data_IF_270456529942
#
_entry.id   IF_270456529942
#
_cell.length_a   1.000
_cell.length_b   1.000
_cell.length_c   1.000
_cell.angle_alpha   90.00
_cell.angle_beta   90.00
_cell.angle_gamma   90.00
#
_symmetry.space_group_name_H-M   'P 1'
#
loop_
_entity.id
_entity.type
_entity.pdbx_description
1 polymer ?
#
# COMPACT_ATOMS: atom_id res chain seq x y z
N UNK A 1 61.20 8.12 -17.85
CA UNK A 1 59.83 8.42 -17.94
C UNK A 1 58.98 7.00 -17.26
N UNK A 2 58.70 6.77 -16.25
CA UNK A 2 58.37 5.55 -16.05
C UNK A 2 56.81 5.56 -16.01
N UNK A 3 55.92 4.59 -17.14
CA UNK A 3 55.09 4.41 -16.80
C UNK A 3 54.65 4.19 -15.70
N UNK A 4 53.86 4.60 -14.55
CA UNK A 4 52.65 4.81 -13.49
C UNK A 4 51.30 3.25 -14.14
N UNK A 5 51.81 2.12 -13.32
CA UNK A 5 50.50 1.22 -13.63
C UNK A 5 49.32 1.56 -12.95
N UNK A 6 48.14 0.82 -14.10
CA UNK A 6 46.65 1.27 -14.01
C UNK A 6 46.10 0.59 -12.91
N UNK A 7 47.31 0.69 -11.64
CA UNK A 7 46.42 -0.68 -10.59
C UNK A 7 45.73 0.42 -9.46
N UNK A 8 46.24 1.35 -9.42
CA UNK A 8 46.62 2.69 -8.27
C UNK A 8 45.45 3.75 -8.46
N UNK A 9 44.11 3.18 -9.44
CA UNK A 9 43.06 4.30 -9.31
C UNK A 9 41.68 3.48 -9.27
N UNK A 10 41.81 2.75 -8.16
CA UNK A 10 41.14 1.46 -7.81
C UNK A 10 40.32 1.53 -6.32
N UNK A 11 41.27 2.40 -5.28
CA UNK A 11 40.85 2.40 -4.11
C UNK A 11 40.43 3.80 -3.80
N UNK A 12 39.68 4.53 -4.53
CA UNK A 12 39.39 5.90 -3.77
C UNK A 12 37.86 6.22 -4.17
N UNK A 13 36.95 5.35 -4.52
CA UNK A 13 35.72 5.72 -5.12
C UNK A 13 35.15 4.83 -3.28
N UNK A 14 35.47 4.23 -2.03
CA UNK A 14 34.11 4.06 -1.38
C UNK A 14 34.62 4.53 0.00
N UNK A 15 34.23 6.05 0.11
CA UNK A 15 33.15 6.60 1.12
C UNK A 15 32.21 7.18 1.27
N UNK A 16 31.35 6.71 1.44
CA UNK A 16 30.02 6.75 1.99
C UNK A 16 28.69 7.32 1.05
N UNK A 17 27.98 5.96 1.26
CA UNK A 17 26.50 6.55 1.04
C UNK A 17 26.36 4.87 1.97
N UNK A 18 25.50 5.36 2.66
CA UNK A 18 24.68 4.53 3.84
C UNK A 18 23.61 4.68 3.12
N UNK A 19 23.35 3.82 1.89
CA UNK A 19 21.97 3.50 1.43
C UNK A 19 22.66 1.80 0.23
N UNK A 20 22.31 0.95 0.91
CA UNK A 20 22.27 -0.06 0.21
C UNK A 20 21.38 -0.26 -0.61
N UNK A 21 21.31 0.55 -2.08
CA UNK A 21 20.51 0.20 -2.98
C UNK A 21 20.94 -1.44 -3.63
N UNK A 22 19.80 -2.64 -3.39
CA UNK A 22 20.29 -3.42 -3.83
C UNK A 22 20.07 -3.54 -5.53
N UNK A 23 21.10 -3.19 -6.22
CA UNK A 23 20.79 -3.34 -7.63
C UNK A 23 20.70 -4.86 -7.83
N UNK A 24 19.92 -5.48 -8.31
CA UNK A 24 19.55 -6.94 -8.05
C UNK A 24 19.71 -6.98 -9.89
N UNK A 25 21.20 -7.63 -10.49
CA UNK A 25 21.54 -7.11 -11.97
C UNK A 25 20.71 -8.83 -12.80
N UNK A 26 19.45 -8.13 -13.18
CA UNK A 26 18.73 -9.09 -14.53
C UNK A 26 19.58 -9.70 -15.36
N UNK A 27 20.37 -10.40 -15.37
CA UNK A 27 21.42 -11.24 -16.27
C UNK A 27 20.94 -12.46 -15.68
N UNK A 28 20.22 -13.40 -16.50
CA UNK A 28 19.64 -14.94 -17.10
C UNK A 28 18.69 -15.25 -16.06
N UNK A 29 17.41 -15.79 -16.48
CA UNK A 29 16.57 -17.01 -16.33
C UNK A 29 16.17 -17.19 -15.06
N UNK A 30 16.32 -16.64 -13.98
CA UNK A 30 16.35 -16.69 -12.53
C UNK A 30 14.84 -16.04 -12.41
N UNK A 31 13.77 -16.93 -12.12
CA UNK A 31 12.63 -16.39 -11.55
C UNK A 31 12.91 -15.77 -10.26
N UNK A 32 12.81 -14.40 -10.14
CA UNK A 32 13.02 -13.39 -8.98
C UNK A 32 11.44 -13.82 -7.97
N UNK A 33 11.70 -14.82 -7.22
CA UNK A 33 10.49 -15.29 -6.56
C UNK A 33 10.06 -13.87 -5.54
N UNK A 34 9.64 -12.97 -6.00
CA UNK A 34 9.00 -11.92 -5.12
C UNK A 34 7.68 -12.89 -4.18
N UNK A 35 8.26 -12.71 -3.22
CA UNK A 35 7.57 -13.09 -1.71
C UNK A 35 5.75 -12.40 -1.83
N UNK A 36 5.27 -12.53 -2.62
CA UNK A 36 3.71 -11.92 -1.74
C UNK A 36 3.41 -12.31 -0.91
N UNK A 37 3.77 -14.04 -0.66
CA UNK A 37 3.15 -14.69 0.48
C UNK A 37 3.26 -13.99 1.83
N UNK A 38 4.41 -13.70 1.83
CA UNK A 38 4.77 -12.97 3.01
C UNK A 38 4.28 -11.81 3.79
N UNK A 39 4.05 -10.90 2.15
CA UNK A 39 3.64 -9.46 1.99
C UNK A 39 1.80 -10.04 3.13
N UNK A 40 0.87 -10.81 2.50
CA UNK A 40 -0.23 -11.27 2.82
C UNK A 40 -0.75 -11.79 3.87
N UNK A 41 0.64 -12.74 4.61
CA UNK A 41 0.11 -13.47 5.54
C UNK A 41 1.17 -12.10 6.58
N UNK A 42 1.35 -10.92 6.71
CA UNK A 42 2.04 -10.16 7.84
C UNK A 42 0.30 -9.44 7.74
N UNK A 43 -0.06 -9.19 6.47
CA UNK A 43 -1.54 -8.51 6.91
C UNK A 43 -2.26 -9.11 7.57
N UNK A 44 -2.59 -10.65 7.32
CA UNK A 44 -3.68 -11.43 7.57
C UNK A 44 -3.18 -11.30 9.41
N UNK A 45 -1.62 -11.37 9.95
CA UNK A 45 -1.71 -11.19 10.89
C UNK A 45 -1.83 -10.08 12.16
N UNK A 46 -1.37 -9.04 10.96
CA UNK A 46 -2.07 -7.68 11.38
C UNK A 46 -3.37 -7.28 11.91
N UNK A 47 -4.03 -7.62 10.73
CA UNK A 47 -5.89 -7.39 10.78
C UNK A 47 -6.60 -8.22 12.03
N UNK A 48 -5.74 -10.20 11.94
CA UNK A 48 -6.28 -10.84 13.28
C UNK A 48 -6.11 -10.19 14.47
N UNK A 49 -4.98 -9.20 14.64
CA UNK A 49 -4.41 -8.58 16.05
C UNK A 49 -4.94 -7.73 16.09
N UNK A 50 -5.80 -6.90 15.09
CA UNK A 50 -6.52 -5.43 15.19
C UNK A 50 -7.90 -5.72 15.73
N UNK A 51 -8.21 -4.54 16.02
CA UNK A 51 -10.11 -4.49 16.51
C UNK A 51 -10.24 -3.56 15.35
N UNK A 52 -11.23 -4.22 14.46
CA UNK A 52 -11.78 -3.34 13.42
C UNK A 52 -12.78 -2.51 13.88
N UNK A 53 -12.67 -0.74 13.59
CA UNK A 53 -13.90 -0.25 13.84
C UNK A 53 -14.22 0.86 12.68
N UNK A 54 -15.51 0.68 12.35
CA UNK A 54 -16.25 1.10 11.75
C UNK A 54 -17.05 2.52 11.82
N UNK A 55 -16.22 3.33 11.41
CA UNK A 55 -16.86 4.60 12.19
C UNK A 55 -17.49 5.21 10.81
N UNK A 56 -18.01 5.04 9.38
CA UNK A 56 -18.59 5.12 8.21
C UNK A 56 -19.01 3.71 7.41
N UNK A 57 -20.61 3.73 8.33
CA UNK A 57 -21.01 2.62 7.66
C UNK A 57 -21.43 2.97 6.10
N UNK A 58 -22.01 1.77 5.45
CA UNK A 58 -22.36 1.62 4.04
C UNK A 58 -23.51 2.54 4.38
N UNK A 59 -23.88 3.45 3.06
CA UNK A 59 -24.90 4.38 3.18
C UNK A 59 -24.47 5.59 4.11
N UNK A 60 -24.02 5.73 4.75
CA UNK A 60 -23.37 7.19 5.21
C UNK A 60 -22.87 8.12 4.28
N UNK A 61 -23.02 9.40 4.55
CA UNK A 61 -22.31 10.74 3.92
C UNK A 61 -21.31 10.59 4.77
N UNK A 62 -19.91 11.43 3.67
CA UNK A 62 -18.86 11.66 4.19
C UNK A 62 -18.52 13.23 4.74
N UNK A 63 -18.40 13.28 5.91
CA UNK A 63 -18.62 14.19 6.90
C UNK A 63 -18.08 15.63 6.36
N UNK A 64 -17.85 15.85 5.52
CA UNK A 64 -16.86 17.12 4.51
C UNK A 64 -17.62 17.21 3.53
N UNK A 65 -17.97 16.19 2.91
CA UNK A 65 -18.74 16.05 1.08
C UNK A 65 -19.82 14.90 1.84
N UNK A 66 -21.01 15.85 1.80
CA UNK A 66 -22.49 15.09 1.66
C UNK A 66 -22.85 15.10 0.55
N UNK A 67 -22.69 15.10 -0.25
CA UNK A 67 -22.88 14.11 -1.61
C UNK A 67 -22.00 12.87 -1.91
N UNK A 68 -20.95 12.96 -1.02
CA UNK A 68 -20.04 11.17 -1.23
C UNK A 68 -20.86 10.53 -0.30
N UNK A 69 -21.33 9.57 -0.43
CA UNK A 69 -22.07 8.46 0.31
C UNK A 69 -20.97 6.95 0.16
N UNK A 70 -20.83 6.51 1.13
CA UNK A 70 -19.97 4.96 1.17
C UNK A 70 -21.10 4.27 0.99
N UNK A 71 -20.39 3.46 -0.71
CA UNK A 71 -20.92 2.10 -0.62
C UNK A 71 -20.34 0.99 -0.01
N UNK A 72 -19.74 1.04 0.89
CA UNK A 72 -19.09 -0.24 1.50
C UNK A 72 -18.62 0.53 2.93
N UNK A 73 -18.44 -0.48 4.13
CA UNK A 73 -18.24 -0.11 5.00
C UNK A 73 -16.74 0.47 4.91
N UNK A 74 -16.71 1.72 5.49
CA UNK A 74 -15.28 2.06 5.80
C UNK A 74 -14.87 2.26 7.34
N UNK A 75 -13.54 2.24 7.64
CA UNK A 75 -13.12 2.28 9.45
C UNK A 75 -11.90 2.06 9.10
N UNK A 76 -10.78 1.45 10.38
CA UNK A 76 -9.62 1.67 10.69
C UNK A 76 -9.51 0.58 11.60
N UNK A 77 -7.99 0.18 11.02
CA UNK A 77 -7.86 -0.87 12.30
C UNK A 77 -7.15 -0.07 14.20
N UNK A 78 -7.41 -0.58 15.19
CA UNK A 78 -7.72 0.13 15.83
C UNK A 78 -6.42 -0.12 16.68
N UNK A 79 -5.49 1.09 17.53
CA UNK A 79 -4.42 0.55 17.99
C UNK A 79 -2.96 0.05 16.55
N UNK A 80 -3.13 1.16 15.01
CA UNK A 80 -2.27 1.25 14.75
C UNK A 80 -2.12 2.40 14.21
N UNK A 81 -1.23 2.59 13.33
CA UNK A 81 -0.99 4.19 12.81
C UNK A 81 -0.64 3.87 11.06
N UNK A 82 -0.98 5.20 10.03
CA UNK A 82 -0.51 5.27 9.01
C UNK A 82 -0.10 6.59 8.82
N UNK A 83 0.57 7.16 7.47
CA UNK A 83 0.95 8.11 7.46
C UNK A 83 0.41 9.62 7.90
N UNK A 84 -1.35 9.40 8.01
CA UNK A 84 -1.78 10.65 8.58
C UNK A 84 -1.67 10.83 9.85
N UNK A 85 -1.54 10.03 10.84
CA UNK A 85 -1.24 9.87 12.39
C UNK A 85 -2.43 9.24 12.73
N UNK A 86 -3.38 8.69 11.99
CA UNK A 86 -4.61 7.83 12.25
C UNK A 86 -4.72 6.40 12.12
N UNK A 87 -5.28 6.03 12.51
CA UNK A 87 -5.13 4.42 12.39
C UNK A 87 -5.34 3.69 10.79
N UNK A 88 -4.79 2.48 10.49
CA UNK A 88 -4.90 1.93 8.93
C UNK A 88 -6.28 1.94 8.30
N UNK A 89 -6.40 2.49 7.49
CA UNK A 89 -7.89 2.32 6.99
C UNK A 89 -7.91 0.76 6.07
N UNK A 90 -9.35 0.48 6.61
CA UNK A 90 -10.13 -0.93 6.10
C UNK A 90 -11.53 -0.33 5.43
N UNK A 91 -11.76 -1.36 4.01
CA UNK A 91 -12.79 -1.29 3.63
C UNK A 91 -13.38 -2.60 3.89
N UNK A 92 -14.42 -3.15 4.38
CA UNK A 92 -14.98 -4.05 4.69
C UNK A 92 -16.56 -4.27 3.85
N UNK A 93 -16.40 -5.16 3.30
CA UNK A 93 -17.05 -5.45 2.13
C UNK A 93 -18.01 -7.13 2.72
N UNK A 94 -19.27 -7.43 2.41
CA UNK A 94 -20.23 -8.33 2.14
C UNK A 94 -19.54 -9.94 2.03
N UNK A 95 -18.40 -10.29 1.86
CA UNK A 95 -18.23 -11.37 1.69
C UNK A 95 -17.03 -11.79 2.48
N UNK A 96 -16.94 -11.79 3.71
CA UNK A 96 -16.33 -12.83 5.00
C UNK A 96 -15.42 -12.11 5.50
N UNK A 97 -14.58 -12.62 6.18
CA UNK A 97 -13.43 -11.80 6.83
C UNK A 97 -12.19 -11.81 5.82
N UNK A 98 -11.97 -12.19 4.95
CA UNK A 98 -10.78 -12.72 3.94
C UNK A 98 -10.07 -11.49 3.70
N UNK A 99 -8.42 -11.23 3.77
CA UNK A 99 -7.93 -9.78 3.52
C UNK A 99 -7.83 -10.73 1.74
N UNK A 100 -8.33 -9.75 0.75
CA UNK A 100 -8.49 -10.15 -0.56
C UNK A 100 -8.06 -8.94 -1.64
N UNK A 101 -7.73 -7.63 -0.96
CA UNK A 101 -6.95 -7.02 -2.34
C UNK A 101 -6.61 -5.83 -0.71
N UNK A 102 -5.93 -4.67 -1.44
CA UNK A 102 -4.87 -3.87 -0.82
C UNK A 102 -5.44 -2.59 -2.04
N UNK A 103 -5.82 -1.59 -2.03
CA UNK A 103 -5.61 -0.37 -2.79
C UNK A 103 -4.82 0.43 -1.79
N UNK A 104 -3.56 1.23 -3.04
CA UNK A 104 -2.10 1.88 -2.89
C UNK A 104 -2.88 3.18 -3.58
N UNK A 105 -2.95 4.04 -2.77
CA UNK A 105 -3.23 5.69 -2.90
C UNK A 105 -2.16 6.46 -3.28
N UNK A 106 -2.50 7.71 -4.13
CA UNK A 106 -1.58 8.91 -3.72
C UNK A 106 -2.43 10.04 -3.78
N UNK A 107 -2.44 11.02 -2.87
CA UNK A 107 -3.04 12.02 -2.95
C UNK A 107 -2.07 13.24 -3.22
N UNK A 108 -2.22 14.13 -3.97
CA UNK A 108 -1.79 14.87 -4.40
C UNK A 108 -2.32 16.43 -3.51
N UNK A 109 -3.46 15.77 -3.20
CA UNK A 109 -4.13 17.50 -2.22
C UNK A 109 -3.33 17.27 -1.06
N UNK A 110 -3.45 16.16 -0.12
CA UNK A 110 -2.69 16.10 1.09
C UNK A 110 -1.35 16.07 1.08
N UNK A 111 -0.40 15.19 -0.15
CA UNK A 111 0.89 15.48 -0.45
C UNK A 111 1.26 13.90 0.68
N UNK A 112 0.24 12.87 0.51
CA UNK A 112 0.97 11.62 0.84
C UNK A 112 0.98 10.26 -0.31
N UNK A 113 0.76 9.31 0.35
CA UNK A 113 0.39 7.97 -0.10
C UNK A 113 0.13 7.21 0.94
N UNK A 114 -0.75 5.99 0.83
CA UNK A 114 -0.83 5.18 1.78
C UNK A 114 -1.47 3.80 1.41
N UNK A 115 -1.60 2.92 1.83
CA UNK A 115 -2.28 1.93 1.71
C UNK A 115 -3.88 1.75 2.63
N UNK A 116 -4.54 1.03 2.00
CA UNK A 116 -5.78 0.83 2.60
C UNK A 116 -6.36 -0.85 1.79
N UNK A 117 -6.64 -1.50 3.02
CA UNK A 117 -6.82 -2.66 3.50
C UNK A 117 -8.93 -3.43 2.67
N UNK A 118 -8.59 -4.42 2.38
CA UNK A 118 -9.87 -4.66 1.42
C UNK A 118 -10.05 -5.95 2.43
N UNK A 119 -11.25 -6.00 2.85
CA UNK A 119 -11.69 -7.56 3.82
C UNK A 119 -12.99 -7.94 3.35
N UNK A 120 -12.74 -8.85 2.69
CA UNK A 120 -14.63 -9.59 2.56
C UNK A 120 -15.52 -8.80 1.17
N UNK A 121 -14.64 -8.11 0.52
CA UNK A 121 -15.07 -7.28 -0.63
C UNK A 121 -15.15 -8.29 -1.95
N UNK A 122 -16.91 -8.09 -1.91
CA UNK A 122 -17.28 -8.85 -3.50
C UNK A 122 -16.29 -8.29 -4.58
N UNK A 123 -16.18 -8.47 -5.73
CA UNK A 123 -15.43 -7.68 -7.08
C UNK A 123 -16.46 -6.27 -7.23
N UNK A 124 -17.90 -6.61 -7.46
CA UNK A 124 -18.38 -5.16 -7.24
C UNK A 124 -17.45 -3.86 -6.33
N UNK A 125 -17.78 -4.66 -5.09
CA UNK A 125 -17.62 -3.59 -3.81
C UNK A 125 -15.84 -3.46 -3.88
N UNK A 126 -15.28 -4.16 -4.41
CA UNK A 126 -13.68 -3.91 -5.09
C UNK A 126 -13.85 -2.72 -6.11
N UNK A 127 -14.39 -2.97 -7.12
CA UNK A 127 -14.76 -1.83 -8.12
C UNK A 127 -15.39 -0.27 -7.27
N UNK A 128 -16.43 -0.89 -6.53
CA UNK A 128 -16.58 0.35 -6.09
C UNK A 128 -15.52 1.56 -5.23
N UNK A 129 -14.77 0.54 -4.45
CA UNK A 129 -13.66 1.18 -3.45
C UNK A 129 -13.05 1.84 -4.74
N UNK A 130 -12.30 0.87 -5.60
CA UNK A 130 -11.69 1.57 -6.72
C UNK A 130 -11.80 3.09 -7.55
N UNK A 131 -13.10 3.00 -8.02
CA UNK A 131 -13.77 4.16 -8.11
C UNK A 131 -13.53 5.54 -7.30
N UNK A 132 -14.26 4.99 -6.53
CA UNK A 132 -13.86 6.22 -5.43
C UNK A 132 -12.50 7.06 -4.75
N UNK A 133 -11.47 6.42 -5.05
CA UNK A 133 -10.15 6.37 -5.00
C UNK A 133 -9.87 7.37 -6.17
N UNK A 134 -10.17 7.34 -7.32
CA UNK A 134 -10.24 7.48 -8.97
C UNK A 134 -11.30 8.97 -9.59
N UNK A 135 -12.02 9.10 -9.08
CA UNK A 135 -12.75 9.61 -9.25
C UNK A 135 -12.13 11.38 -9.62
N UNK A 136 -10.94 11.83 -8.95
CA UNK A 136 -10.63 13.15 -9.37
C UNK A 136 -9.34 12.99 -9.41
N UNK A 137 -8.67 14.23 -10.25
CA UNK A 137 -7.46 14.07 -10.91
C UNK A 137 -6.74 14.35 -9.52
N UNK A 138 -7.08 14.82 -8.42
CA UNK A 138 -5.87 14.58 -6.88
C UNK A 138 -5.62 13.44 -6.33
N UNK A 139 -6.34 12.24 -6.45
CA UNK A 139 -6.38 11.03 -5.65
C UNK A 139 -6.42 9.92 -6.94
N UNK A 140 -5.33 9.38 -7.01
CA UNK A 140 -5.38 7.89 -7.87
C UNK A 140 -5.11 6.75 -6.85
N UNK A 141 -5.38 5.53 -7.06
CA UNK A 141 -4.94 4.03 -6.94
C UNK A 141 -4.89 3.40 -7.26
N UNK A 142 -4.18 2.08 -7.31
CA UNK A 142 -4.51 0.86 -7.86
C UNK A 142 -5.00 -0.05 -6.96
N UNK A 143 -5.28 -1.22 -7.46
CA UNK A 143 -6.06 -2.04 -6.49
C UNK A 143 -5.34 -3.35 -6.93
N UNK A 144 -5.01 -4.17 -5.92
CA UNK A 144 -4.14 -5.40 -5.76
C UNK A 144 -4.73 -6.10 -5.01
N UNK A 145 -4.82 -7.57 -6.08
CA UNK A 145 -5.82 -8.66 -6.04
C UNK A 145 -4.70 -9.60 -4.89
N UNK A 146 -4.92 -10.36 -4.17
CA UNK A 146 -4.72 -11.39 -3.28
C UNK A 146 -4.51 -12.71 -4.46
#
# INVERSE_FOLDING_TARGET
>A
MKRKSLKDEKERNDMGTTGTVLFVPVCGGDKVNYDHEGFWNALDELVNTSEIVIDRPKGSAHPRFPDFIYRVDYGYLKNTASMDGGGIDVWVGSDGKRIDAVMCIVDLMKRDSEIKILIGCTEEEKMEVYRTHNETQFMKGILIRR
#
